data_IF_910154118959
#
_entry.id   IF_910154118959
#
_cell.length_a   1.000
_cell.length_b   1.000
_cell.length_c   1.000
_cell.angle_alpha   90.00
_cell.angle_beta   90.00
_cell.angle_gamma   90.00
#
_symmetry.space_group_name_H-M   'P 1'
#
loop_
_entity.id
_entity.type
_entity.pdbx_description
1 polymer ?
#
# COMPACT_ATOMS: atom_id res chain seq x y z
N UNK A 1 14.69 2.65 4.02
CA UNK A 1 15.57 1.29 4.83
C UNK A 1 13.88 0.43 5.51
N UNK A 2 13.64 -0.15 5.61
CA UNK A 2 12.70 -0.87 6.78
C UNK A 2 13.85 -1.36 7.82
N UNK A 3 13.49 -1.58 8.93
CA UNK A 3 13.81 -1.77 10.05
C UNK A 3 12.91 -3.37 10.73
N UNK A 4 13.34 -4.48 10.79
CA UNK A 4 12.60 -5.69 11.07
C UNK A 4 12.36 -6.29 11.89
N UNK A 5 12.07 -5.04 13.57
CA UNK A 5 11.66 -5.07 14.44
C UNK A 5 10.20 -4.73 14.53
N UNK A 6 9.16 -4.84 13.58
CA UNK A 6 7.67 -5.08 14.04
C UNK A 6 7.48 -5.75 12.47
N UNK A 7 6.77 -6.60 12.53
CA UNK A 7 6.28 -7.65 11.43
C UNK A 7 5.22 -6.68 10.62
N UNK A 8 5.93 -6.05 9.31
CA UNK A 8 4.69 -5.20 8.98
C UNK A 8 4.42 -5.50 7.62
N UNK A 9 2.94 -5.92 7.66
CA UNK A 9 2.43 -6.44 6.11
C UNK A 9 2.83 -4.85 5.59
N UNK A 10 3.27 -4.72 4.73
CA UNK A 10 3.25 -4.06 3.62
C UNK A 10 2.91 -4.23 2.21
N UNK A 11 2.20 -3.42 1.66
CA UNK A 11 1.54 -3.14 0.53
C UNK A 11 2.00 -2.25 -0.14
N UNK A 12 2.08 -2.09 -1.24
CA UNK A 12 2.00 -1.17 -2.63
C UNK A 12 0.83 -0.93 -3.45
N UNK A 13 0.51 0.54 -3.55
CA UNK A 13 -0.73 1.26 -4.29
C UNK A 13 0.10 1.68 -6.02
N UNK A 14 -1.46 0.77 -6.39
CA UNK A 14 -1.94 1.14 -7.98
C UNK A 14 -1.24 3.10 -7.88
N UNK A 15 -0.44 2.79 -8.75
CA UNK A 15 0.11 4.29 -9.04
C UNK A 15 -1.21 4.85 -10.19
N UNK A 16 -1.26 3.83 -10.58
CA UNK A 16 -2.89 4.18 -12.22
C UNK A 16 -3.80 5.05 -11.19
N UNK A 17 -4.64 4.31 -10.51
CA UNK A 17 -5.39 4.45 -9.71
C UNK A 17 -5.36 6.21 -9.04
N UNK A 18 -4.27 6.61 -9.11
CA UNK A 18 -3.86 7.99 -7.83
C UNK A 18 -4.37 9.09 -9.30
N UNK A 19 -4.12 8.96 -10.65
CA UNK A 19 -4.55 9.57 -11.27
C UNK A 19 -5.80 10.26 -11.75
N UNK A 20 -6.11 8.87 -11.79
CA UNK A 20 -8.18 8.74 -11.87
C UNK A 20 -9.00 9.36 -10.84
N UNK A 21 -8.40 9.24 -9.38
CA UNK A 21 -8.63 9.75 -7.82
C UNK A 21 -8.87 11.26 -8.24
N UNK A 22 -7.53 11.87 -8.09
CA UNK A 22 -7.14 13.17 -8.55
C UNK A 22 -8.94 13.73 -9.76
N UNK A 23 -8.72 13.30 -10.71
CA UNK A 23 -9.50 14.09 -11.91
C UNK A 23 -10.87 13.87 -11.29
N UNK A 24 -11.12 12.73 -10.61
CA UNK A 24 -12.55 12.80 -10.00
C UNK A 24 -12.92 13.80 -9.11
N UNK A 25 -11.95 13.73 -8.07
CA UNK A 25 -11.88 14.41 -7.10
C UNK A 25 -11.98 15.98 -7.92
N UNK A 26 -11.01 16.50 -8.32
CA UNK A 26 -11.01 17.53 -8.99
C UNK A 26 -12.37 18.08 -9.56
N UNK A 27 -12.57 17.08 -10.59
CA UNK A 27 -13.98 17.49 -11.19
C UNK A 27 -15.48 17.52 -10.20
N UNK A 28 -15.54 16.71 -9.33
CA UNK A 28 -16.80 16.33 -8.45
C UNK A 28 -16.52 18.03 -7.43
N UNK A 29 -15.11 18.06 -6.66
CA UNK A 29 -15.02 19.57 -5.97
C UNK A 29 -15.46 20.60 -6.84
N UNK A 30 -14.95 20.99 -7.88
CA UNK A 30 -14.82 21.97 -8.94
C UNK A 30 -16.73 22.45 -8.99
N UNK A 31 -17.28 21.18 -9.70
CA UNK A 31 -18.75 21.23 -9.44
C UNK A 31 -19.96 21.41 -8.23
N UNK A 32 -19.18 21.31 -6.67
CA UNK A 32 -19.17 21.86 -5.40
C UNK A 32 -18.83 22.80 -4.97
N UNK A 33 -17.69 23.34 -5.46
CA UNK A 33 -17.48 24.46 -4.80
C UNK A 33 -18.62 25.98 -5.51
N UNK A 34 -19.23 26.02 -6.44
CA UNK A 34 -20.27 27.06 -6.78
C UNK A 34 -21.41 26.86 -6.26
N UNK A 35 -21.90 25.87 -5.72
CA UNK A 35 -23.09 25.76 -4.56
C UNK A 35 -22.66 25.96 -3.17
N UNK A 36 -21.66 25.55 -2.78
CA UNK A 36 -21.20 25.98 -0.99
C UNK A 36 -20.63 27.49 -1.39
N UNK A 37 -20.22 28.48 -2.60
CA UNK A 37 -19.78 29.39 -2.53
C UNK A 37 -20.06 29.76 -3.97
N UNK A 38 -21.37 31.24 -3.77
CA UNK A 38 -21.76 31.68 -4.40
C UNK A 38 -21.21 32.98 -4.87
N UNK A 39 -21.04 33.19 -6.49
CA UNK A 39 -20.69 34.62 -6.43
C UNK A 39 -21.01 36.17 -5.62
N UNK A 40 -22.43 35.73 -5.24
CA UNK A 40 -22.84 36.91 -4.14
C UNK A 40 -22.59 36.82 -3.00
N UNK A 41 -21.56 36.04 -2.47
CA UNK A 41 -20.61 35.66 -1.57
C UNK A 41 -21.42 35.14 -0.52
N UNK A 42 -20.44 34.76 0.61
CA UNK A 42 -21.29 33.39 1.55
C UNK A 42 -21.92 33.79 2.47
N UNK A 43 -22.49 34.98 2.48
CA UNK A 43 -23.20 35.54 3.78
C UNK A 43 -24.84 35.16 2.81
N UNK A 44 -24.73 35.05 1.48
CA UNK A 44 -25.83 34.87 0.56
C UNK A 44 -27.09 33.85 0.71
N UNK A 45 -25.94 32.79 0.76
CA UNK A 45 -26.37 31.13 1.71
C UNK A 45 -26.04 31.06 2.78
N UNK A 46 -25.76 31.75 4.00
CA UNK A 46 -25.50 31.47 5.40
C UNK A 46 -26.95 30.45 6.01
N UNK A 47 -27.87 30.90 5.89
CA UNK A 47 -29.08 29.70 6.56
C UNK A 47 -29.63 28.53 5.70
N UNK A 48 -28.79 28.69 4.22
CA UNK A 48 -29.17 27.16 3.42
C UNK A 48 -28.10 26.63 3.70
N UNK A 49 -29.11 25.11 3.34
CA UNK A 49 -28.08 23.80 3.16
C UNK A 49 -26.87 23.88 2.96
N UNK A 50 -26.17 24.78 2.37
CA UNK A 50 -24.70 24.99 1.69
C UNK A 50 -24.12 25.93 2.37
N UNK A 51 -24.16 26.94 3.35
CA UNK A 51 -23.82 27.74 4.63
C UNK A 51 -23.51 26.88 5.42
N UNK A 52 -24.42 26.10 5.93
CA UNK A 52 -24.49 24.82 6.98
C UNK A 52 -23.83 23.68 6.85
N UNK A 53 -23.53 23.64 6.06
CA UNK A 53 -22.32 22.45 5.42
C UNK A 53 -20.94 23.34 5.58
N UNK A 54 -20.65 24.64 5.15
CA UNK A 54 -19.67 25.47 5.34
C UNK A 54 -19.32 25.84 6.57
N UNK A 55 -20.62 25.77 7.19
CA UNK A 55 -20.11 25.89 8.86
C UNK A 55 -19.50 24.60 9.80
N UNK A 56 -19.72 23.69 9.26
CA UNK A 56 -19.90 22.74 10.05
C UNK A 56 -18.25 22.18 9.65
N UNK A 57 -18.04 22.75 8.13
CA UNK A 57 -16.73 22.42 7.90
C UNK A 57 -15.73 23.06 8.64
N UNK A 58 -16.17 24.03 8.65
CA UNK A 58 -15.10 25.40 9.61
C UNK A 58 -14.92 25.08 11.08
N UNK A 59 -16.50 24.76 11.39
CA UNK A 59 -16.15 24.82 13.05
C UNK A 59 -16.12 23.30 13.59
N UNK A 60 -16.17 22.03 12.89
CA UNK A 60 -16.35 20.98 13.50
C UNK A 60 -15.61 19.75 12.90
N UNK A 61 -15.19 20.14 11.42
CA UNK A 61 -14.67 19.22 10.93
C UNK A 61 -12.82 19.97 10.61
N UNK A 62 -12.28 18.56 11.31
CA UNK A 62 -10.70 18.99 12.01
C UNK A 62 -9.96 18.44 10.81
N UNK A 63 -8.69 18.69 10.38
CA UNK A 63 -8.00 18.60 9.46
C UNK A 63 -6.70 17.97 9.76
N UNK A 64 -6.86 16.43 10.60
CA UNK A 64 -5.62 15.78 10.61
C UNK A 64 -4.78 15.62 9.92
N UNK A 65 -4.28 16.07 8.65
CA UNK A 65 -3.13 15.80 7.46
C UNK A 65 -2.29 17.36 7.93
N UNK A 66 -3.21 18.63 8.22
CA UNK A 66 -2.82 19.63 8.47
C UNK A 66 -1.85 19.70 9.89
N UNK A 67 -2.54 19.27 10.53
CA UNK A 67 -2.02 18.58 12.23
C UNK A 67 -0.62 18.27 11.94
N UNK A 68 -0.69 17.15 11.62
CA UNK A 68 0.61 15.81 11.76
C UNK A 68 1.51 16.68 10.55
N UNK A 69 1.28 16.75 9.43
CA UNK A 69 2.64 17.35 8.43
C UNK A 69 3.23 18.99 8.90
N UNK A 70 2.33 19.62 9.57
CA UNK A 70 2.62 21.00 9.91
C UNK A 70 3.87 20.76 11.27
N UNK A 71 3.32 19.64 12.49
CA UNK A 71 4.06 19.67 13.81
C UNK A 71 5.19 18.63 13.45
N UNK A 72 5.43 17.94 12.12
CA UNK A 72 6.34 16.93 11.61
C UNK A 72 7.34 17.88 11.13
N UNK A 73 6.64 18.60 9.75
CA UNK A 73 7.64 19.09 8.39
C UNK A 73 7.76 20.39 8.00
N UNK A 74 6.97 20.93 8.99
CA UNK A 74 6.75 22.71 8.94
C UNK A 74 6.15 23.26 7.76
N UNK A 75 5.44 22.37 7.17
CA UNK A 75 5.34 21.95 5.43
C UNK A 75 3.73 21.71 5.27
N UNK A 76 3.48 22.61 4.00
CA UNK A 76 2.05 21.98 3.89
C UNK A 76 2.08 20.69 2.91
N UNK A 77 1.48 19.54 2.64
CA UNK A 77 1.95 18.40 2.22
C UNK A 77 2.07 18.81 0.21
N UNK A 78 3.63 18.88 -0.17
CA UNK A 78 3.98 18.75 -1.40
C UNK A 78 3.67 17.79 -2.40
N UNK A 79 3.16 16.94 -2.00
CA UNK A 79 3.81 15.90 -2.79
C UNK A 79 2.20 14.92 -3.05
N UNK A 80 1.67 14.29 -2.10
CA UNK A 80 -0.05 13.82 -2.56
C UNK A 80 -0.81 13.62 -0.67
N UNK A 81 -1.76 14.19 -0.88
CA UNK A 81 -2.60 13.62 0.34
C UNK A 81 -4.07 13.81 -0.13
N UNK A 82 -4.43 15.48 0.36
CA UNK A 82 -5.79 15.52 -0.56
C UNK A 82 -6.43 15.00 -1.44
N UNK A 83 -6.22 14.54 -2.43
CA UNK A 83 -6.51 13.76 -3.89
C UNK A 83 -6.14 12.51 -4.13
N UNK A 84 -6.65 11.52 -3.22
CA UNK A 84 -6.70 10.24 -2.60
C UNK A 84 -7.54 9.80 -1.87
N UNK A 85 -8.26 8.70 -2.16
CA UNK A 85 -9.35 8.58 -1.33
C UNK A 85 -8.83 7.72 -0.32
N UNK A 86 -9.34 7.26 0.95
CA UNK A 86 -8.93 6.43 1.89
C UNK A 86 -9.00 5.21 1.38
N UNK A 87 -7.95 4.56 2.34
CA UNK A 87 -8.27 2.86 2.15
C UNK A 87 -8.80 2.58 3.06
N UNK A 88 -9.60 1.68 2.23
CA UNK A 88 -11.07 1.01 3.38
C UNK A 88 -11.10 -0.71 3.16
N UNK A 89 -10.46 -1.01 4.25
CA UNK A 89 -10.44 -2.54 4.27
C UNK A 89 -12.22 -2.92 4.64
N UNK A 90 -12.12 -4.16 4.56
CA UNK A 90 -13.32 -4.83 4.55
C UNK A 90 -13.34 -5.99 4.19
N UNK A 91 -13.47 -6.72 5.85
CA UNK A 91 -12.61 -8.53 5.66
C UNK A 91 -11.32 -8.47 5.01
N UNK A 92 -11.56 -9.72 4.31
CA UNK A 92 -10.35 -9.83 2.89
C UNK A 92 -9.82 -8.69 1.83
N UNK A 93 -11.13 -7.63 1.92
CA UNK A 93 -11.25 -6.77 0.73
C UNK A 93 -10.43 -5.50 1.29
N UNK A 94 -10.45 -4.76 0.15
CA UNK A 94 -9.96 -3.73 0.26
C UNK A 94 -10.67 -2.57 -0.99
N UNK A 95 -10.93 -1.61 -0.55
CA UNK A 95 -11.63 -0.41 -1.78
C UNK A 95 -10.68 -0.18 -3.12
N UNK A 96 -9.44 -0.64 -2.74
CA UNK A 96 -7.95 -0.24 -3.49
C UNK A 96 -7.71 -1.23 -3.80
N UNK A 97 -6.95 -1.73 -4.95
CA UNK A 97 -6.20 -2.71 -5.65
C UNK A 97 -4.75 -2.66 -4.93
N UNK A 98 -4.32 -3.51 -4.12
CA UNK A 98 -3.11 -3.72 -3.37
C UNK A 98 -2.23 -5.01 -3.99
N UNK A 99 -0.67 -4.75 -4.02
CA UNK A 99 0.46 -5.79 -4.30
C UNK A 99 1.00 -6.00 -2.77
N UNK A 100 0.67 -6.79 -2.40
CA UNK A 100 1.79 -7.55 -1.53
C UNK A 100 3.27 -7.22 -1.57
N UNK A 101 3.99 -6.63 -0.70
CA UNK A 101 5.57 -6.20 -0.38
C UNK A 101 6.50 -7.31 0.28
N UNK A 102 5.81 -7.00 1.26
CA UNK A 102 6.62 -7.63 2.84
C UNK A 102 5.15 -8.49 3.53
N UNK A 103 5.34 -9.78 3.69
CA UNK A 103 3.96 -10.31 4.60
C UNK A 103 4.97 -10.93 5.64
N UNK A 104 4.39 -10.95 6.68
CA UNK A 104 5.36 -11.71 7.76
C UNK A 104 6.36 -11.91 7.59
N UNK A 105 7.05 -10.86 7.93
CA UNK A 105 8.68 -10.60 7.63
C UNK A 105 9.60 -10.58 6.52
N UNK A 106 9.05 -11.65 5.47
CA UNK A 106 9.43 -12.37 4.20
C UNK A 106 9.05 -10.95 2.72
N UNK A 107 9.92 -10.85 2.08
CA UNK A 107 9.69 -10.70 1.18
C UNK A 107 8.97 -11.55 0.03
N UNK A 108 7.53 -10.79 -0.45
CA UNK A 108 7.00 -11.78 -1.54
C UNK A 108 7.50 -11.56 -2.76
N UNK A 109 7.68 -13.21 -2.82
CA UNK A 109 8.01 -13.23 -4.73
C UNK A 109 9.65 -13.24 -4.27
N UNK A 110 10.54 -13.14 -3.40
CA UNK A 110 12.05 -13.14 -3.90
C UNK A 110 12.52 -13.46 -2.45
N UNK A 111 13.69 -14.46 -2.78
CA UNK A 111 14.63 -15.31 -1.58
C UNK A 111 14.72 -14.25 -0.46
N UNK A 112 14.37 -14.88 0.56
CA UNK A 112 14.61 -14.57 2.05
C UNK A 112 16.04 -14.27 1.96
N UNK A 113 16.43 -12.82 2.71
CA UNK A 113 17.71 -12.32 2.61
C UNK A 113 17.72 -12.11 4.25
N UNK A 114 18.64 -12.56 5.45
CA UNK A 114 19.52 -12.52 6.80
C UNK A 114 19.49 -10.66 7.03
N UNK A 115 20.30 -10.23 6.00
CA UNK A 115 21.16 -9.00 6.76
C UNK A 115 20.63 -7.39 6.17
N UNK A 116 18.97 -7.74 5.55
CA UNK A 116 17.69 -6.63 5.43
C UNK A 116 18.17 -6.66 3.72
N UNK A 117 17.23 -5.64 3.59
CA UNK A 117 16.83 -5.48 1.50
C UNK A 117 16.55 -3.69 1.57
N UNK A 118 17.04 -3.30 0.53
CA UNK A 118 16.86 -1.67 0.00
C UNK A 118 16.08 -2.28 -1.17
N UNK A 119 14.39 -1.07 -0.72
CA UNK A 119 13.43 -1.22 -1.92
C UNK A 119 13.80 0.18 -2.99
N UNK A 120 14.01 -0.31 -3.99
CA UNK A 120 14.63 0.76 -5.01
C UNK A 120 13.40 0.65 -5.89
N UNK A 121 11.82 1.85 -6.39
CA UNK A 121 11.28 2.43 -6.48
C UNK A 121 11.32 3.12 -8.03
N UNK A 122 11.65 2.40 -8.99
CA UNK A 122 11.41 3.24 -10.02
C UNK A 122 9.87 3.51 -10.94
N UNK A 123 9.74 4.58 -11.13
CA UNK A 123 8.22 5.03 -11.86
C UNK A 123 8.93 4.84 -13.58
N UNK A 124 8.32 3.80 -14.00
CA UNK A 124 8.57 4.04 -15.95
C UNK A 124 8.04 5.02 -16.07
N UNK A 125 8.58 6.29 -16.71
CA UNK A 125 8.05 7.37 -18.02
C UNK A 125 7.49 6.57 -18.70
N UNK A 126 6.89 6.49 -19.35
CA UNK A 126 6.36 5.98 -20.76
C UNK A 126 6.95 7.26 -21.91
N UNK A 127 8.22 7.20 -22.59
CA UNK A 127 8.56 7.97 -23.74
C UNK A 127 8.35 7.81 -25.30
N UNK A 128 8.21 8.56 -25.89
CA UNK A 128 7.24 8.48 -26.98
C UNK A 128 5.82 9.35 -27.14
N UNK A 129 5.21 9.03 -28.28
CA UNK A 129 3.64 9.17 -28.75
C UNK A 129 2.59 9.62 -27.53
N UNK A 130 2.93 8.33 -26.62
CA UNK A 130 2.07 8.35 -25.71
C UNK A 130 2.37 9.39 -24.15
N UNK A 131 3.34 9.81 -24.15
CA UNK A 131 3.40 11.31 -23.62
C UNK A 131 2.41 12.03 -23.65
N UNK A 132 2.22 12.38 -24.94
CA UNK A 132 1.06 13.14 -25.43
C UNK A 132 -0.41 13.31 -24.55
N UNK A 133 -0.48 11.71 -24.23
CA UNK A 133 -1.35 10.82 -23.96
C UNK A 133 -1.16 10.80 -22.25
N UNK A 134 -0.42 11.19 -22.05
CA UNK A 134 0.39 11.43 -20.63
C UNK A 134 0.06 12.31 -19.94
N UNK A 135 -0.24 13.47 -20.73
CA UNK A 135 -1.18 14.89 -19.92
C UNK A 135 -2.54 14.88 -19.75
N UNK A 136 -2.73 13.44 -20.18
CA UNK A 136 -4.38 12.97 -19.80
C UNK A 136 -4.81 11.16 -18.91
N UNK A 137 -3.15 11.82 -18.26
CA UNK A 137 -3.47 10.50 -17.17
C UNK A 137 -3.09 8.86 -17.69
N UNK A 138 -2.10 8.61 -18.67
CA UNK A 138 -1.97 7.50 -18.85
C UNK A 138 -0.78 6.36 -18.42
N UNK A 139 -1.49 5.89 -17.23
CA UNK A 139 -0.33 4.68 -17.25
C UNK A 139 0.96 5.37 -16.01
N UNK A 140 0.95 4.91 -15.05
CA UNK A 140 2.41 5.12 -14.23
C UNK A 140 2.78 3.63 -13.82
N UNK A 141 3.32 2.63 -14.63
CA UNK A 141 3.73 1.49 -13.53
C UNK A 141 5.09 1.99 -12.73
N UNK A 142 4.19 1.36 -11.37
CA UNK A 142 5.79 1.43 -10.33
C UNK A 142 6.19 -0.03 -11.08
N UNK A 143 7.59 0.35 -10.85
CA UNK A 143 8.62 -1.14 -10.48
C UNK A 143 9.29 -1.00 -9.77
N UNK A 144 9.34 -2.43 -8.77
CA UNK A 144 10.16 -2.39 -7.55
C UNK A 144 11.22 -3.72 -7.88
N UNK A 145 12.68 -2.65 -7.80
CA UNK A 145 13.90 -3.36 -7.60
C UNK A 145 13.98 -3.61 -6.03
N UNK A 146 14.60 -4.81 -5.76
CA UNK A 146 14.91 -5.05 -4.77
C UNK A 146 16.30 -5.60 -4.54
N UNK A 147 17.11 -5.20 -3.89
CA UNK A 147 18.29 -4.92 -3.51
C UNK A 147 19.14 -5.76 -2.57
N UNK A 148 19.73 -6.59 -2.02
CA UNK A 148 20.13 -6.81 -0.99
C UNK A 148 21.16 -5.66 -0.35
N UNK A 149 21.28 -5.51 0.60
CA UNK A 149 21.56 -4.09 1.81
C UNK A 149 23.21 -4.31 1.67
N UNK A 150 23.63 -5.82 1.76
CA UNK A 150 25.38 -5.58 1.58
C UNK A 150 25.62 -5.42 0.48
N UNK A 151 25.26 -6.42 -0.59
CA UNK A 151 26.21 -6.41 -1.68
C UNK A 151 25.41 -5.13 -2.88
N UNK A 152 24.48 -5.08 -2.43
CA UNK A 152 23.79 -4.18 -3.20
C UNK A 152 23.19 -5.05 -4.82
N UNK A 153 23.01 -6.02 -4.83
CA UNK A 153 22.87 -6.89 -5.76
C UNK A 153 21.33 -7.09 -5.87
N UNK A 154 20.40 -7.47 -7.36
CA UNK A 154 19.19 -7.53 -7.26
C UNK A 154 19.03 -8.88 -6.59
N UNK A 155 17.82 -9.32 -5.92
CA UNK A 155 17.53 -10.60 -5.37
C UNK A 155 16.76 -11.06 -6.19
N UNK A 156 17.08 -12.67 -6.69
CA UNK A 156 16.90 -13.14 -7.51
C UNK A 156 15.39 -13.12 -7.20
N UNK A 157 14.56 -13.27 -8.58
CA UNK A 157 12.22 -13.62 -8.17
C UNK A 157 12.19 -14.95 -7.74
N UNK A 158 11.66 -14.95 -7.36
CA UNK A 158 10.93 -16.31 -7.17
C UNK A 158 10.65 -16.92 -8.42
N UNK A 159 9.92 -18.35 -8.59
CA UNK A 159 9.22 -18.79 -9.52
C UNK A 159 7.73 -18.43 -8.98
N UNK A 160 7.03 -17.60 -10.02
CA UNK A 160 5.88 -17.46 -9.73
C UNK A 160 5.57 -16.44 -9.00
N UNK A 161 6.59 -15.28 -8.63
CA UNK A 161 6.79 -14.53 -7.84
C UNK A 161 6.08 -13.12 -7.81
N UNK A 162 6.07 -13.57 -9.46
CA UNK A 162 4.83 -11.82 -10.06
C UNK A 162 3.21 -11.80 -10.10
N UNK A 163 2.94 -13.07 -9.97
CA UNK A 163 1.73 -13.85 -10.18
C UNK A 163 1.51 -13.66 -8.43
N UNK A 164 2.17 -13.73 -7.06
CA UNK A 164 2.03 -13.36 -5.63
C UNK A 164 2.31 -11.64 -5.56
N UNK A 165 2.46 -10.90 -6.19
CA UNK A 165 2.52 -10.01 -6.01
C UNK A 165 1.71 -8.88 -7.57
N UNK A 166 0.70 -9.88 -7.75
CA UNK A 166 -0.54 -9.02 -8.54
C UNK A 166 -1.01 -8.13 -7.66
N UNK A 167 -1.58 -6.77 -7.96
CA UNK A 167 -2.60 -6.17 -7.65
C UNK A 167 -3.78 -6.56 -7.68
N UNK A 168 -3.92 -7.11 -6.29
CA UNK A 168 -5.68 -7.46 -5.84
C UNK A 168 -6.60 -6.24 -5.23
N UNK A 169 -7.87 -6.36 -4.55
CA UNK A 169 -8.44 -6.32 -4.38
C UNK A 169 -8.96 -7.33 -3.12
N UNK A 170 -8.33 -8.18 -2.88
CA UNK A 170 -8.47 -9.16 -1.75
C UNK A 170 -7.03 -9.53 -1.25
N UNK A 171 -6.49 -8.39 -0.91
CA UNK A 171 -4.68 -8.47 0.18
C UNK A 171 -5.43 -9.06 1.38
N UNK A 172 -6.22 -9.53 1.88
CA UNK A 172 -6.30 -10.44 2.83
C UNK A 172 -6.61 -11.88 2.58
N UNK A 173 -6.97 -11.88 1.72
CA UNK A 173 -6.98 -13.78 0.83
C UNK A 173 -5.31 -13.67 0.64
N UNK A 174 -4.72 -12.95 0.14
CA UNK A 174 -3.00 -13.16 -0.24
C UNK A 174 -2.44 -12.95 1.15
N UNK A 175 -2.80 -12.62 2.42
CA UNK A 175 -1.73 -12.40 3.32
C UNK A 175 -2.38 -13.80 4.14
N UNK A 176 -3.67 -14.47 3.97
CA UNK A 176 -4.19 -15.68 5.06
C UNK A 176 -3.33 -16.75 3.86
N UNK A 177 -3.02 -17.14 2.49
CA UNK A 177 -2.51 -18.16 2.18
C UNK A 177 -1.04 -18.27 1.86
N UNK A 178 -0.09 -17.09 1.87
CA UNK A 178 0.87 -16.51 2.60
C UNK A 178 1.31 -16.97 4.29
N UNK A 179 0.41 -17.02 5.02
CA UNK A 179 0.65 -17.10 6.33
C UNK A 179 0.68 -18.92 5.99
N UNK A 180 -0.40 -19.38 6.12
CA UNK A 180 -0.60 -20.76 5.95
C UNK A 180 0.33 -21.54 5.09
N UNK A 181 1.07 -21.28 3.74
CA UNK A 181 1.92 -21.73 3.46
C UNK A 181 3.37 -21.67 3.94
N UNK A 182 3.38 -20.07 5.06
CA UNK A 182 4.79 -20.18 6.02
C UNK A 182 4.52 -20.92 6.98
N UNK A 183 3.82 -21.18 7.57
CA UNK A 183 3.25 -22.59 8.85
C UNK A 183 3.79 -24.08 7.81
N UNK A 184 3.38 -23.92 7.09
CA UNK A 184 3.49 -25.58 6.19
C UNK A 184 4.93 -25.96 5.96
N UNK A 185 5.66 -24.42 5.74
CA UNK A 185 7.20 -24.33 5.52
C UNK A 185 7.97 -24.79 7.05
N UNK A 186 7.63 -23.96 7.43
CA UNK A 186 7.99 -24.29 9.11
C UNK A 186 7.72 -25.48 10.17
N UNK A 187 6.52 -26.01 9.91
CA UNK A 187 6.13 -27.63 9.78
C UNK A 187 7.07 -28.81 9.21
N UNK A 188 7.30 -28.30 7.94
CA UNK A 188 8.19 -29.54 7.45
C UNK A 188 9.86 -29.15 7.57
N UNK A 189 10.12 -28.13 7.80
CA UNK A 189 11.61 -27.63 7.97
C UNK A 189 11.49 -28.75 9.73
N UNK A 190 10.70 -28.12 10.56
CA UNK A 190 10.71 -29.08 11.87
C UNK A 190 11.00 -30.41 11.59
N UNK A 191 9.90 -30.95 10.78
CA UNK A 191 10.34 -32.29 10.73
C UNK A 191 11.22 -32.81 10.29
N UNK A 192 11.75 -32.16 9.29
CA UNK A 192 13.22 -32.71 8.82
C UNK A 192 13.55 -32.17 9.47
N UNK A 193 14.09 -31.14 10.09
CA UNK A 193 14.90 -31.22 11.74
C UNK A 193 15.21 -32.13 12.73
N UNK A 194 14.09 -33.66 12.89
CA UNK A 194 13.94 -34.50 13.90
C UNK A 194 15.10 -35.48 13.39
N UNK A 195 15.80 -35.77 14.68
CA UNK A 195 16.57 -36.98 14.20
C UNK A 195 16.18 -38.19 13.94
N UNK A 196 16.81 -39.16 13.09
CA UNK A 196 16.02 -40.25 13.61
C UNK A 196 15.93 -41.07 14.25
N UNK A 197 16.81 -40.86 15.57
CA UNK A 197 17.17 -41.49 16.71
C UNK A 197 15.92 -41.17 17.84
N UNK A 198 15.63 -40.33 17.75
CA UNK A 198 14.12 -39.47 18.19
C UNK A 198 12.87 -40.66 18.11
N UNK A 199 12.68 -41.02 16.98
CA UNK A 199 11.78 -42.34 16.72
C UNK A 199 11.91 -43.69 17.39
N UNK A 200 13.12 -43.86 17.41
CA UNK A 200 13.66 -45.28 17.94
C UNK A 200 13.60 -45.24 19.86
N UNK A 201 14.10 -43.95 20.58
CA UNK A 201 14.09 -43.44 21.73
C UNK A 201 12.52 -43.63 22.39
N UNK A 202 11.57 -43.57 21.48
CA UNK A 202 9.77 -43.67 21.55
C UNK A 202 9.28 -45.18 21.88
N UNK A 203 9.85 -45.84 20.90
CA UNK A 203 9.30 -47.04 20.89
C UNK A 203 10.35 -48.00 21.99
N UNK A 204 11.56 -47.77 22.27
CA UNK A 204 12.60 -48.52 23.65
C UNK A 204 11.83 -48.18 25.05
N UNK A 205 10.98 -46.81 24.89
CA UNK A 205 10.45 -46.53 26.34
C UNK A 205 9.23 -47.25 26.53
N UNK A 206 8.37 -47.59 26.10
CA UNK A 206 7.35 -48.18 25.94
C UNK A 206 7.30 -49.89 26.62
N UNK A 207 8.58 -50.40 26.96
CA UNK A 207 8.50 -51.79 27.39
C UNK A 207 9.14 -51.31 29.65
#
# INVERSE_FOLDING_TARGET
MLDTVLQPVIFILNTDDEAQEYRRMKRDGEARVAVLFPDAGEASNAEQPAGLVRALFDDQVHDSRAWFMYAALGTREMWTGYFRYRMIYFSERCSKPLSPLVLAGDLVGFATVTAGVVLSFRQKRLTGKLAGLAATGAVRSLEVAVLDKITGEALPELPGGAQLRAFTHEPGTVVAQQKARKADEQLARGQAALPASWLEDVLTTTV
#
